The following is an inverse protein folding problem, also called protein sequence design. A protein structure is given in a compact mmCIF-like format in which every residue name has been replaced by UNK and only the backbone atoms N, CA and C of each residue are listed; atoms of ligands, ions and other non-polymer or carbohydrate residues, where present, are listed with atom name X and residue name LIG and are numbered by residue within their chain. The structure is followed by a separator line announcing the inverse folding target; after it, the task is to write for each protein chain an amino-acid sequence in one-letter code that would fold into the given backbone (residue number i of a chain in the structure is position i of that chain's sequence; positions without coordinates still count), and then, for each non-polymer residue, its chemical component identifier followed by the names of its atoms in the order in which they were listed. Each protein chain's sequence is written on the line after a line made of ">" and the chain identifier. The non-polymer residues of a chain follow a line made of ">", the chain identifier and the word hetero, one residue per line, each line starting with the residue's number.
data_IF_320218783307
#
_entry.id   IF_320218783307
#
_cell.length_a   1.000
_cell.length_b   1.000
_cell.length_c   1.000
_cell.angle_alpha   90.00
_cell.angle_beta   90.00
_cell.angle_gamma   90.00
#
_symmetry.space_group_name_H-M   'P 1'
#
loop_
_entity.id
_entity.type
_entity.pdbx_description
1 polymer ?
#
# COMPACT_ATOMS: atom_id res chain seq x y z
N UNK A 1 56.30 15.78 7.34
CA UNK A 1 55.19 15.91 5.83
C UNK A 1 53.71 16.81 6.79
N UNK A 2 53.07 17.85 5.75
CA UNK A 2 52.64 19.12 5.82
C UNK A 2 51.31 18.52 5.72
N UNK A 3 49.89 18.24 7.20
CA UNK A 3 48.64 18.59 7.07
C UNK A 3 48.50 18.84 5.72
N UNK A 4 48.67 19.85 5.11
CA UNK A 4 48.24 20.57 3.51
C UNK A 4 48.03 19.58 2.56
N UNK A 5 48.80 18.59 2.27
CA UNK A 5 49.15 17.93 1.31
C UNK A 5 48.35 16.65 1.54
N UNK A 6 47.58 16.41 2.37
CA UNK A 6 46.45 15.58 2.48
C UNK A 6 45.68 15.95 2.55
N UNK A 7 44.62 17.46 2.63
CA UNK A 7 43.66 17.79 2.32
C UNK A 7 42.77 17.16 0.72
N UNK A 8 43.95 17.63 0.01
CA UNK A 8 43.15 17.56 -1.37
C UNK A 8 42.94 15.97 -1.97
N UNK A 9 43.87 15.44 -1.43
CA UNK A 9 43.40 13.61 -1.31
C UNK A 9 42.13 13.22 -0.65
N UNK A 10 41.92 14.01 0.32
CA UNK A 10 40.99 13.38 1.27
C UNK A 10 39.73 14.41 0.45
N UNK A 11 39.54 15.56 0.07
CA UNK A 11 38.56 15.86 -0.78
C UNK A 11 38.06 14.59 -2.12
N UNK A 12 39.16 14.65 -2.80
CA UNK A 12 39.39 13.34 -4.05
C UNK A 12 38.63 12.07 -3.13
N UNK A 13 38.67 11.87 -2.55
CA UNK A 13 38.37 10.62 -2.52
C UNK A 13 37.06 10.47 -1.47
N UNK A 14 36.51 11.32 -0.89
CA UNK A 14 35.34 12.00 -0.72
C UNK A 14 34.14 12.43 -2.28
N UNK A 15 34.57 13.03 -3.24
CA UNK A 15 34.60 13.63 -4.16
C UNK A 15 34.08 12.22 -5.14
N UNK A 16 34.69 11.23 -5.28
CA UNK A 16 34.88 9.74 -5.52
C UNK A 16 34.11 9.06 -5.21
N UNK A 17 33.49 8.91 -3.52
CA UNK A 17 32.66 8.25 -2.92
C UNK A 17 31.18 8.96 -3.35
N UNK A 18 31.26 9.97 -2.85
CA UNK A 18 29.87 10.52 -3.47
C UNK A 18 29.46 10.34 -4.67
N UNK A 19 30.09 10.52 -6.12
CA UNK A 19 30.20 10.25 -7.12
C UNK A 19 29.27 8.86 -7.35
N UNK A 20 30.25 7.81 -6.60
CA UNK A 20 30.10 6.46 -6.92
C UNK A 20 28.74 5.89 -6.14
N UNK A 21 28.41 6.52 -5.06
CA UNK A 21 27.36 6.37 -4.08
C UNK A 21 26.25 6.84 -5.14
N UNK A 22 26.13 8.14 -5.75
CA UNK A 22 24.99 8.87 -6.74
C UNK A 22 24.85 7.99 -7.94
N UNK A 23 25.93 7.69 -8.42
CA UNK A 23 26.68 6.52 -9.68
C UNK A 23 25.80 5.22 -9.45
N UNK A 24 25.44 4.75 -8.00
CA UNK A 24 24.81 3.78 -7.65
C UNK A 24 23.32 3.80 -7.34
N UNK A 25 23.40 5.04 -6.65
CA UNK A 25 21.82 5.13 -6.52
C UNK A 25 20.65 5.88 -7.94
N UNK A 26 21.69 6.15 -8.82
CA UNK A 26 20.85 6.61 -10.40
C UNK A 26 20.66 5.54 -11.57
N UNK A 27 21.57 4.34 -11.34
CA UNK A 27 21.49 3.39 -11.63
C UNK A 27 21.28 1.79 -11.54
N UNK A 28 21.21 2.10 -10.20
CA UNK A 28 20.71 0.41 -9.15
C UNK A 28 18.91 0.32 -9.99
N UNK A 29 18.90 -0.67 -10.40
CA UNK A 29 17.34 -0.88 -10.71
C UNK A 29 16.62 -1.95 -9.61
N UNK A 30 15.64 -1.74 -9.60
CA UNK A 30 15.02 -2.89 -8.36
C UNK A 30 15.04 -4.35 -8.63
N UNK A 31 15.41 -4.55 -10.04
CA UNK A 31 15.42 -5.93 -9.92
C UNK A 31 17.27 -7.07 -10.12
N UNK A 32 18.18 -5.74 -9.45
CA UNK A 32 19.40 -6.31 -8.58
C UNK A 32 18.60 -6.42 -7.36
N UNK A 33 17.60 -5.99 -6.85
CA UNK A 33 17.11 -6.26 -5.53
C UNK A 33 16.53 -7.83 -5.39
N UNK A 34 15.94 -8.39 -6.50
CA UNK A 34 15.11 -9.47 -6.73
C UNK A 34 15.46 -10.67 -7.36
N UNK A 35 16.85 -10.46 -7.63
CA UNK A 35 17.35 -11.21 -8.64
C UNK A 35 17.62 -12.95 -7.85
N UNK A 36 17.95 -12.93 -6.24
CA UNK A 36 17.85 -14.07 -5.77
C UNK A 36 16.45 -14.29 -4.91
N UNK A 37 15.32 -13.62 -5.67
CA UNK A 37 13.72 -13.81 -4.63
C UNK A 37 13.34 -15.17 -5.33
N UNK A 38 12.71 -15.95 -4.51
CA UNK A 38 12.03 -17.24 -5.17
C UNK A 38 10.66 -16.96 -5.77
N UNK A 39 10.83 -17.55 -7.16
CA UNK A 39 9.33 -17.35 -7.81
C UNK A 39 7.93 -17.45 -7.24
N UNK A 40 7.22 -16.46 -6.79
CA UNK A 40 5.73 -16.70 -6.07
C UNK A 40 5.22 -18.01 -7.15
N UNK A 41 4.42 -19.20 -6.64
CA UNK A 41 3.41 -20.01 -6.83
C UNK A 41 2.31 -19.31 -7.36
N UNK A 42 1.51 -19.90 -8.03
CA UNK A 42 0.62 -19.42 -8.76
C UNK A 42 -0.74 -19.20 -7.17
N UNK A 43 -0.76 -19.64 -6.54
CA UNK A 43 -1.99 -19.60 -5.78
C UNK A 43 -1.17 -18.18 -5.14
N UNK A 44 0.04 -17.96 -4.84
CA UNK A 44 0.50 -16.72 -3.94
C UNK A 44 0.36 -15.58 -4.99
N UNK A 45 0.57 -15.60 -6.16
CA UNK A 45 0.43 -14.78 -7.01
C UNK A 45 -1.14 -14.32 -7.55
N UNK A 46 -1.90 -15.05 -7.73
CA UNK A 46 -3.28 -15.38 -7.96
C UNK A 46 -4.29 -13.90 -7.20
N UNK A 47 -3.92 -13.82 -6.01
CA UNK A 47 -4.60 -12.24 -5.65
C UNK A 47 -4.11 -11.13 -6.40
N UNK A 48 -3.06 -11.49 -7.11
CA UNK A 48 -2.43 -9.69 -7.47
C UNK A 48 -3.25 -9.20 -8.75
N UNK A 49 -3.41 -10.27 -9.68
CA UNK A 49 -4.09 -9.76 -10.91
C UNK A 49 -5.54 -9.01 -10.44
N UNK A 50 -6.72 -10.03 -9.52
CA UNK A 50 -7.87 -9.23 -9.39
C UNK A 50 -7.78 -8.16 -8.64
N UNK A 51 -6.99 -8.27 -7.45
CA UNK A 51 -7.25 -6.61 -6.72
C UNK A 51 -6.49 -5.41 -7.70
N UNK A 52 -5.61 -5.59 -8.62
CA UNK A 52 -5.59 -4.79 -9.56
C UNK A 52 -6.50 -4.07 -10.39
N UNK A 53 -7.26 -5.30 -10.89
CA UNK A 53 -8.53 -4.79 -11.43
C UNK A 53 -9.39 -4.00 -10.28
N UNK A 54 -9.53 -4.59 -9.23
CA UNK A 54 -10.26 -3.89 -7.99
C UNK A 54 -9.81 -2.65 -7.87
N UNK A 55 -8.70 -2.15 -7.63
CA UNK A 55 -8.41 -1.36 -7.68
C UNK A 55 -8.45 0.10 -8.80
N UNK A 56 -8.44 -0.17 -10.14
CA UNK A 56 -8.49 0.28 -11.28
C UNK A 56 -9.94 0.53 -11.21
N UNK A 57 -11.10 -0.19 -10.70
CA UNK A 57 -12.32 -0.36 -10.70
C UNK A 57 -12.88 0.87 -9.52
N UNK A 58 -11.80 1.28 -8.50
CA UNK A 58 -12.10 2.78 -7.66
C UNK A 58 -11.77 3.73 -8.50
N UNK A 59 -10.96 3.70 -9.32
CA UNK A 59 -11.10 5.07 -10.44
C UNK A 59 -12.01 4.92 -11.37
N UNK A 60 -13.68 4.47 -11.72
CA UNK A 60 -14.97 4.65 -12.13
C UNK A 60 -15.09 5.51 -11.49
N UNK A 61 -16.18 6.28 -12.22
CA UNK A 61 -17.15 6.74 -11.89
C UNK A 61 -18.47 6.33 -11.98
N UNK A 62 -18.68 5.25 -12.55
CA UNK A 62 -20.09 4.03 -12.91
C UNK A 62 -19.43 2.76 -12.76
N UNK A 63 -19.62 1.89 -12.08
CA UNK A 63 -19.03 0.76 -11.97
C UNK A 63 -20.06 -0.14 -13.29
N UNK A 64 -21.27 0.49 -13.32
CA UNK A 64 -22.38 -0.30 -14.23
C UNK A 64 -21.75 -0.17 -15.39
N UNK A 65 -21.27 0.72 -15.54
CA UNK A 65 -21.07 1.15 -16.98
C UNK A 65 -19.53 1.98 -17.10
N UNK A 66 -18.73 1.05 -16.90
CA UNK A 66 -17.14 1.64 -16.97
C UNK A 66 -16.42 2.22 -18.17
N UNK A 67 -15.47 3.37 -17.93
CA UNK A 67 -15.15 4.09 -19.11
C UNK A 67 -13.77 3.43 -19.44
N UNK A 68 -13.00 3.09 -18.70
CA UNK A 68 -11.58 2.39 -19.12
C UNK A 68 -11.12 1.33 -18.23
N UNK A 69 -12.64 0.15 -18.51
CA UNK A 69 -12.32 -1.16 -17.97
C UNK A 69 -11.20 -1.60 -19.42
N UNK A 70 -10.72 -2.42 -18.73
CA UNK A 70 -9.31 -3.44 -19.41
C UNK A 70 -10.40 -4.60 -20.10
N UNK A 71 -9.34 -4.94 -21.27
CA UNK A 71 -10.25 -6.09 -22.23
C UNK A 71 -9.90 -7.15 -21.19
N UNK A 72 -11.61 -7.47 -21.01
CA UNK A 72 -12.17 -8.13 -20.51
C UNK A 72 -13.26 -7.99 -19.17
N UNK A 73 -13.03 -6.61 -18.77
CA UNK A 73 -13.80 -5.89 -17.46
C UNK A 73 -12.91 -6.27 -16.35
N UNK A 74 -13.25 -5.44 -15.55
CA UNK A 74 -12.72 -5.32 -13.83
C UNK A 74 -13.02 -6.78 -13.09
N UNK A 75 -14.00 -8.09 -14.11
CA UNK A 75 -14.18 -9.39 -13.02
C UNK A 75 -15.05 -9.26 -11.73
N UNK A 76 -15.60 -7.40 -11.86
CA UNK A 76 -16.37 -7.21 -10.31
C UNK A 76 -17.85 -7.32 -10.80
N UNK A 77 -18.17 -8.34 -9.55
CA UNK A 77 -19.90 -8.11 -9.52
C UNK A 77 -20.76 -6.55 -8.97
N UNK A 78 -21.32 -5.67 -9.63
CA UNK A 78 -21.32 -4.80 -9.15
C UNK A 78 -22.27 -4.82 -7.63
N UNK A 79 -23.17 -5.59 -7.95
CA UNK A 79 -23.97 -5.90 -6.62
C UNK A 79 -23.59 -6.19 -5.20
N UNK A 80 -22.21 -7.02 -5.33
CA UNK A 80 -21.29 -6.91 -4.19
C UNK A 80 -20.64 -5.85 -3.83
N UNK A 81 -20.66 -4.46 -4.60
CA UNK A 81 -20.07 -3.66 -3.95
C UNK A 81 -21.24 -2.63 -2.94
N UNK A 82 -20.26 -2.71 -1.43
CA UNK A 82 -21.20 -2.21 -0.31
C UNK A 82 -21.26 -0.79 -0.52
N UNK A 83 -19.77 0.00 -1.08
CA UNK A 83 -19.95 1.36 -1.51
C UNK A 83 -18.92 2.07 -1.63
N UNK A 84 -18.70 3.04 -2.50
CA UNK A 84 -17.96 3.44 -2.89
C UNK A 84 -17.60 5.37 -2.13
N UNK A 85 -16.69 5.71 -1.61
CA UNK A 85 -16.76 6.57 -0.93
C UNK A 85 -15.20 7.38 -1.41
N UNK A 86 -15.75 8.76 -2.32
CA UNK A 86 -14.91 9.53 -2.84
C UNK A 86 -14.41 11.75 -1.98
N UNK A 87 -13.67 11.97 -2.28
CA UNK A 87 -13.41 12.93 -1.43
C UNK A 87 -14.31 13.91 -0.86
N UNK A 88 -15.41 14.10 -1.47
CA UNK A 88 -16.75 14.68 -0.87
C UNK A 88 -17.44 13.35 0.49
N UNK A 89 -17.12 12.54 0.62
CA UNK A 89 -17.36 11.58 1.61
C UNK A 89 -16.82 11.25 2.33
N UNK A 90 -14.95 11.83 2.31
CA UNK A 90 -13.86 11.36 2.68
C UNK A 90 -14.05 12.68 3.99
N UNK A 91 -14.39 13.92 3.24
CA UNK A 91 -13.68 15.10 3.32
C UNK A 91 -12.43 15.83 3.25
N UNK A 92 -11.48 14.92 2.43
CA UNK A 92 -10.24 14.84 2.18
C UNK A 92 -9.56 14.10 2.98
N UNK A 93 -9.72 13.35 3.99
CA UNK A 93 -8.47 12.58 5.13
C UNK A 93 -8.30 11.48 4.72
N UNK A 94 -8.73 10.62 3.29
CA UNK A 94 -8.42 9.67 2.49
C UNK A 94 -8.76 9.80 1.09
N UNK A 95 -7.90 9.33 0.46
CA UNK A 95 -8.33 8.65 -0.98
C UNK A 95 -9.28 8.49 -1.03
N UNK A 96 -10.67 8.58 -2.19
CA UNK A 96 -11.51 7.27 -2.39
C UNK A 96 -11.16 6.23 -2.82
N UNK A 97 -11.80 5.70 -2.20
CA UNK A 97 -11.88 3.77 -2.09
C UNK A 97 -12.73 3.54 -1.73
N UNK A 98 -13.18 1.93 -2.40
CA UNK A 98 -14.21 0.63 -2.31
C UNK A 98 -13.79 -0.30 -1.60
N UNK A 99 -15.54 -0.50 -0.70
CA UNK A 99 -15.64 -1.76 0.04
C UNK A 99 -16.21 -2.23 -1.02
N UNK A 100 -15.51 -3.85 -1.03
CA UNK A 100 -16.12 -4.62 -1.89
C UNK A 100 -16.64 -6.15 -1.21
N UNK A 101 -17.18 -7.16 -1.32
CA UNK A 101 -17.51 -8.33 -0.93
C UNK A 101 -17.40 -9.46 -1.68
N UNK A 102 -16.13 -9.92 -2.11
CA UNK A 102 -15.68 -10.96 -3.47
C UNK A 102 -16.01 -12.41 -2.65
N UNK A 103 -17.56 -12.55 -2.97
CA UNK A 103 -17.99 -14.20 -2.89
C UNK A 103 -17.23 -15.29 -3.32
N UNK A 104 -16.67 -14.93 -4.60
CA UNK A 104 -16.03 -16.07 -4.98
C UNK A 104 -14.53 -16.52 -4.50
N UNK A 105 -14.01 -15.69 -3.37
CA UNK A 105 -12.64 -15.21 -2.89
C UNK A 105 -13.08 -15.91 -1.61
N UNK A 106 -14.06 -15.53 -1.25
CA UNK A 106 -14.72 -15.63 0.73
C UNK A 106 -13.81 -14.24 1.22
N UNK A 107 -13.83 -13.00 0.60
CA UNK A 107 -12.92 -11.75 1.13
C UNK A 107 -13.76 -10.73 1.50
N UNK A 108 -13.60 -9.88 1.99
CA UNK A 108 -13.79 -8.56 2.22
C UNK A 108 -12.91 -7.97 1.84
N UNK A 109 -12.92 -6.69 1.02
CA UNK A 109 -11.55 -6.56 0.48
C UNK A 109 -12.40 -4.69 0.34
N UNK A 110 -11.24 -3.96 0.90
CA UNK A 110 -11.16 -2.63 1.02
C UNK A 110 -10.10 -2.06 0.22
N UNK A 111 -10.24 -1.42 -1.05
CA UNK A 111 -9.55 -0.93 -2.41
C UNK A 111 -9.69 0.08 -2.35
N UNK A 112 -8.23 1.10 -1.89
CA UNK A 112 -7.90 2.44 -1.83
C UNK A 112 -7.20 2.93 -3.27
N UNK A 113 -7.60 3.54 -3.95
CA UNK A 113 -6.80 4.33 -4.94
C UNK A 113 -5.43 4.94 -4.91
N UNK A 114 -5.17 5.33 -5.87
CA UNK A 114 -3.60 6.07 -6.05
C UNK A 114 -4.60 7.51 -5.76
N UNK A 115 -2.97 8.92 -5.81
CA UNK A 115 -3.39 10.49 -5.76
C UNK A 115 -4.47 10.83 -7.21
N UNK A 116 -5.34 11.47 -6.70
CA UNK A 116 -5.84 12.26 -7.61
C UNK A 116 -4.80 13.50 -8.04
N UNK A 117 -4.18 14.19 -8.96
CA UNK A 117 -3.44 14.84 -8.93
C UNK A 117 -3.90 16.35 -8.72
N UNK A 118 -5.55 16.47 -8.90
CA UNK A 118 -6.08 17.95 -8.55
C UNK A 118 -6.49 18.03 -7.49
N UNK A 119 -6.31 17.19 -5.87
CA UNK A 119 -6.83 16.92 -5.08
C UNK A 119 -5.73 17.18 -4.07
N UNK A 120 -5.63 18.80 -3.74
CA UNK A 120 -4.37 19.22 -2.79
C UNK A 120 -5.09 17.90 -1.69
N UNK A 121 -5.83 17.62 -1.03
CA UNK A 121 -5.64 16.87 0.39
C UNK A 121 -4.83 15.58 -0.17
N UNK A 122 -4.80 14.98 -0.94
CA UNK A 122 -4.01 13.56 -1.57
C UNK A 122 -2.46 14.28 -1.14
N UNK A 123 -1.94 15.38 -2.07
CA UNK A 123 -0.32 15.86 -1.15
C UNK A 123 -0.25 16.36 0.24
N UNK A 124 -1.19 16.79 0.89
CA UNK A 124 -0.88 17.15 2.46
C UNK A 124 -1.04 15.78 3.09
N UNK A 125 -1.81 14.71 3.01
CA UNK A 125 -1.47 13.44 2.69
C UNK A 125 -0.18 12.75 3.16
N UNK A 126 0.34 13.09 1.25
CA UNK A 126 1.85 12.84 1.09
C UNK A 126 2.76 13.67 1.78
N UNK A 127 2.58 14.74 2.17
CA UNK A 127 3.10 16.12 2.06
C UNK A 127 3.77 16.00 3.96
N UNK A 128 2.92 15.57 4.71
CA UNK A 128 2.52 15.43 6.05
C UNK A 128 3.57 14.29 7.07
N UNK A 129 4.60 14.40 6.57
CA UNK A 129 5.58 13.53 7.36
C UNK A 129 6.99 14.33 7.60
N UNK A 130 7.57 14.25 8.50
CA UNK A 130 9.13 14.26 8.82
C UNK A 130 9.92 13.42 9.80
N UNK A 131 11.17 13.16 9.62
CA UNK A 131 11.42 12.09 10.02
C UNK A 131 11.58 12.14 11.12
N UNK A 132 11.57 10.63 11.62
CA UNK A 132 11.16 10.56 13.31
C UNK A 132 9.95 10.99 14.25
N UNK A 133 8.95 11.87 13.09
CA UNK A 133 7.90 12.15 13.48
C UNK A 133 6.92 11.20 14.43
N UNK A 134 6.50 10.05 13.55
CA UNK A 134 5.58 9.51 14.43
C UNK A 134 5.74 7.93 14.68
N UNK A 135 5.63 7.19 15.46
CA UNK A 135 5.92 6.07 16.18
C UNK A 135 4.83 5.11 15.78
N UNK A 136 5.06 3.84 16.06
CA UNK A 136 3.78 2.90 15.61
C UNK A 136 3.97 1.59 15.92
N UNK A 137 3.43 0.77 16.84
CA UNK A 137 4.24 -0.60 17.20
C UNK A 137 5.91 -0.81 17.99
N UNK A 138 6.51 0.01 18.16
CA UNK A 138 7.70 0.39 18.45
C UNK A 138 8.65 0.26 17.11
N UNK A 139 8.15 0.72 15.84
CA UNK A 139 9.33 1.44 14.79
C UNK A 139 8.27 2.28 14.73
N UNK A 140 9.06 3.21 13.60
CA UNK A 140 8.62 4.61 12.51
C UNK A 140 7.62 4.46 11.36
N UNK A 141 6.75 5.33 11.37
CA UNK A 141 5.77 5.22 10.08
C UNK A 141 5.42 6.70 9.63
N UNK A 142 5.48 6.71 8.11
CA UNK A 142 4.42 8.18 7.67
C UNK A 142 3.59 8.19 8.53
N UNK A 143 3.58 9.90 8.56
CA UNK A 143 2.91 10.53 9.91
C UNK A 143 1.01 10.31 9.32
N UNK A 144 1.60 11.18 7.56
CA UNK A 144 0.19 11.50 6.78
C UNK A 144 -0.63 10.28 6.50
N UNK A 145 0.39 9.31 5.97
CA UNK A 145 -0.62 7.86 5.55
C UNK A 145 -1.33 7.06 7.29
N UNK A 146 -0.38 7.25 8.40
CA UNK A 146 -0.90 6.60 9.05
C UNK A 146 -2.24 7.31 9.57
N UNK A 147 -2.27 9.00 9.75
CA UNK A 147 -3.51 9.50 10.04
C UNK A 147 -4.61 9.01 8.77
N UNK A 148 -4.63 8.72 7.82
CA UNK A 148 -5.57 8.74 6.58
C UNK A 148 -6.20 7.43 7.14
N UNK A 149 -5.26 6.13 7.47
CA UNK A 149 -5.51 4.99 7.90
C UNK A 149 -6.11 4.94 9.01
N UNK A 150 -5.87 5.46 10.05
CA UNK A 150 -6.63 5.83 11.49
C UNK A 150 -8.12 6.14 11.38
N UNK A 151 -8.42 7.38 9.96
CA UNK A 151 -9.69 8.01 9.74
C UNK A 151 -10.22 7.01 9.20
N UNK A 152 -9.68 6.30 7.90
CA UNK A 152 -10.44 5.09 7.29
C UNK A 152 -10.63 3.95 8.41
N UNK A 153 -9.86 3.35 9.18
CA UNK A 153 -10.17 2.49 10.07
C UNK A 153 -11.52 2.92 10.90
N UNK A 154 -11.74 4.13 11.88
CA UNK A 154 -12.61 4.80 12.40
C UNK A 154 -13.97 4.66 11.62
N UNK A 155 -13.61 5.30 10.38
CA UNK A 155 -14.66 5.56 9.34
C UNK A 155 -15.67 3.92 8.83
N UNK A 156 -14.94 2.94 8.75
CA UNK A 156 -14.68 1.62 8.05
C UNK A 156 -15.18 0.30 8.79
N UNK A 157 -14.84 0.63 10.46
CA UNK A 157 -14.57 -0.15 11.35
C UNK A 157 -15.82 -1.40 12.26
N UNK A 158 -17.02 -0.08 11.88
CA UNK A 158 -18.13 -0.94 12.78
C UNK A 158 -19.31 -2.21 11.06
N UNK A 159 -18.67 -1.17 9.97
CA UNK A 159 -19.20 -1.95 8.54
C UNK A 159 -18.74 -3.37 8.41
N UNK A 160 -17.07 -3.05 9.02
CA UNK A 160 -16.00 -4.50 8.32
C UNK A 160 -15.85 -5.68 9.34
N UNK A 161 -16.42 -4.97 10.28
CA UNK A 161 -16.84 -6.16 11.92
C UNK A 161 -18.33 -7.06 11.11
N UNK A 162 -19.66 -5.72 11.02
CA UNK A 162 -20.43 -6.46 10.89
C UNK A 162 -20.99 -7.74 9.10
N UNK A 163 -19.82 -6.79 8.42
CA UNK A 163 -18.99 -7.97 7.00
C UNK A 163 -18.58 -9.28 7.45
N UNK A 164 -17.48 -9.11 8.62
CA UNK A 164 -16.60 -10.11 9.00
C UNK A 164 -18.08 -11.48 9.45
N UNK A 165 -18.60 -10.92 10.42
CA UNK A 165 -19.99 -11.98 11.15
C UNK A 165 -20.78 -12.19 10.10
N UNK A 166 -21.08 -11.67 9.40
CA UNK A 166 -22.29 -11.65 8.73
C UNK A 166 -21.49 -13.14 7.55
N UNK A 167 -20.37 -13.26 7.45
CA UNK A 167 -19.53 -14.00 6.46
C UNK A 167 -18.42 -14.57 6.83
N UNK A 168 -18.47 -16.08 8.04
CA UNK A 168 -17.81 -16.40 9.25
C UNK A 168 -17.21 -17.03 7.74
N UNK A 169 -15.26 -16.77 8.30
CA UNK A 169 -14.25 -17.41 7.94
C UNK A 169 -13.91 -16.47 6.24
N UNK A 170 -14.53 -15.41 6.00
CA UNK A 170 -13.83 -14.67 5.12
C UNK A 170 -12.76 -13.79 5.71
N UNK A 171 -11.92 -13.64 4.86
CA UNK A 171 -10.58 -12.82 4.69
C UNK A 171 -11.01 -11.47 4.95
N UNK A 172 -10.14 -10.68 5.56
CA UNK A 172 -10.29 -9.00 5.46
C UNK A 172 -9.01 -8.44 4.69
N UNK A 173 -9.17 -8.45 3.50
CA UNK A 173 -8.23 -7.59 2.62
C UNK A 173 -7.91 -6.65 2.44
N UNK A 174 -7.07 -5.46 2.97
CA UNK A 174 -6.09 -4.40 1.93
C UNK A 174 -5.71 -3.83 1.02
N UNK A 175 -6.18 -3.29 0.32
CA UNK A 175 -5.32 -3.08 -1.25
C UNK A 175 -5.32 -1.83 -1.75
N UNK A 176 -4.03 -1.67 -2.83
CA UNK A 176 -4.42 -0.14 -2.94
C UNK A 176 -2.90 -0.14 -4.05
N UNK A 177 -3.15 1.28 -4.60
CA UNK A 177 -1.69 1.20 -5.51
C UNK A 177 -1.35 2.80 -5.43
N UNK A 178 -0.15 2.91 -5.36
CA UNK A 178 0.55 4.18 -5.04
C UNK A 178 0.53 4.88 -3.93
N UNK A 179 -0.34 6.22 -3.89
CA UNK A 179 -0.37 6.41 -2.34
C UNK A 179 -1.96 5.76 -1.15
N UNK A 180 -2.74 5.02 -2.32
CA UNK A 180 -3.41 4.21 -1.56
C UNK A 180 -2.84 2.84 -1.27
N UNK A 181 -1.81 2.52 -1.78
CA UNK A 181 -0.89 1.57 -1.50
C UNK A 181 -0.29 1.88 0.20
N UNK A 182 0.02 3.01 0.20
CA UNK A 182 0.66 3.08 1.93
C UNK A 182 -0.10 3.07 2.70
N UNK A 183 -1.21 4.31 2.29
CA UNK A 183 -2.43 4.59 3.40
C UNK A 183 -3.38 2.65 3.76
N UNK A 184 -3.24 1.35 2.59
CA UNK A 184 -3.44 0.39 3.22
C UNK A 184 -2.48 -0.35 3.49
N UNK A 185 -1.41 -0.19 3.69
CA UNK A 185 -0.12 -0.65 5.05
C UNK A 185 -0.17 -0.53 6.16
N UNK A 186 -0.75 1.19 6.14
CA UNK A 186 -0.70 1.87 7.42
C UNK A 186 -2.39 1.18 8.34
N UNK A 187 -3.33 0.77 7.07
CA UNK A 187 -4.63 0.48 7.22
C UNK A 187 -4.53 -1.00 8.11
N UNK A 188 -3.78 -1.84 8.08
CA UNK A 188 -3.06 -3.16 8.05
C UNK A 188 -2.59 -3.51 8.92
N UNK A 189 -1.52 -2.71 9.64
CA UNK A 189 -1.28 -2.08 11.35
C UNK A 189 -2.08 -1.65 12.33
N UNK A 190 -2.84 -0.92 11.51
CA UNK A 190 -4.29 -0.84 12.52
C UNK A 190 -5.15 -1.54 12.78
N UNK A 191 -5.83 -2.44 11.71
CA UNK A 191 -6.16 -3.39 11.81
C UNK A 191 -5.94 -4.91 12.80
N UNK A 192 -4.50 -4.96 12.65
CA UNK A 192 -3.87 -5.62 13.24
C UNK A 192 -3.48 -5.91 14.76
N UNK A 193 -3.65 -4.55 14.79
CA UNK A 193 -3.57 -3.99 16.32
C UNK A 193 -4.83 -4.17 17.03
N UNK A 194 -5.62 -3.87 16.16
CA UNK A 194 -7.08 -3.28 16.83
C UNK A 194 -8.02 -4.70 16.38
N UNK A 195 -7.71 -6.04 16.70
CA UNK A 195 -8.37 -6.70 16.16
C UNK A 195 -10.02 -7.23 16.49
N UNK A 196 -9.70 -6.82 18.01
CA UNK A 196 -10.89 -6.99 19.13
C UNK A 196 -11.96 -5.62 18.63
N UNK A 197 -11.91 -4.71 18.02
CA UNK A 197 -12.57 -3.78 17.45
C UNK A 197 -13.09 -4.10 15.63
N UNK A 198 -12.32 -5.38 15.13
CA UNK A 198 -13.10 -6.37 14.09
C UNK A 198 -13.48 -7.38 14.23
N UNK A 199 -14.26 -7.74 15.37
CA UNK A 199 -14.99 -8.74 16.16
C UNK A 199 -14.29 -10.03 16.14
N UNK A 200 -12.40 -9.71 16.40
CA UNK A 200 -11.89 -10.68 17.08
C UNK A 200 -11.11 -11.17 15.79
N UNK A 201 -11.49 -10.94 14.74
CA UNK A 201 -10.73 -11.51 13.43
C UNK A 201 -9.35 -11.82 13.62
N UNK A 202 -9.05 -12.91 13.09
CA UNK A 202 -7.38 -13.71 13.28
C UNK A 202 -6.50 -13.31 12.66
N UNK A 203 -5.50 -12.71 12.94
CA UNK A 203 -4.59 -11.89 12.54
C UNK A 203 -4.23 -13.17 11.28
N UNK A 204 -4.23 -14.33 10.72
CA UNK A 204 -3.82 -14.49 9.99
C UNK A 204 -5.07 -14.50 8.71
N UNK A 205 -6.04 -13.94 8.87
CA UNK A 205 -7.47 -13.89 7.89
C UNK A 205 -7.18 -11.89 7.32
N UNK A 206 -6.22 -11.26 8.47
CA UNK A 206 -5.67 -9.58 7.62
C UNK A 206 -4.71 -10.11 6.59
N UNK A 207 -5.00 -9.45 5.95
CA UNK A 207 -4.05 -9.69 4.28
C UNK A 207 -3.88 -7.98 3.87
N UNK A 208 -3.27 -7.65 3.47
CA UNK A 208 -3.01 -6.40 2.42
C UNK A 208 -2.26 -6.90 1.34
N UNK A 209 -2.09 -6.28 0.02
CA UNK A 209 -2.06 -6.37 -0.91
C UNK A 209 -1.50 -4.75 -1.49
N UNK A 210 -0.27 -4.11 -1.33
CA UNK A 210 0.19 -2.95 -1.60
C UNK A 210 0.98 -3.07 -2.60
N UNK A 211 -0.02 -2.50 -3.99
CA UNK A 211 0.99 -2.46 -5.24
C UNK A 211 1.31 -1.00 -5.27
N UNK A 212 2.64 -1.32 -6.07
CA UNK A 212 3.67 0.11 -6.25
C UNK A 212 3.54 0.92 -4.83
N UNK A 213 4.24 0.49 -3.48
CA UNK A 213 4.26 0.87 -2.56
C UNK A 213 5.31 2.12 -2.04
N UNK A 214 4.82 3.55 -1.65
CA UNK A 214 5.68 4.46 -1.18
C UNK A 214 6.94 3.73 0.10
N UNK A 215 7.57 3.99 0.20
CA UNK A 215 8.57 3.79 1.95
C UNK A 215 7.76 4.46 2.67
N UNK A 216 6.88 3.51 3.82
CA UNK A 216 5.96 4.71 4.40
C UNK A 216 6.00 3.55 5.85
N UNK A 217 7.10 2.61 6.15
CA UNK A 217 7.62 2.49 7.55
C UNK A 217 8.79 2.18 7.65
N UNK A 218 9.03 1.79 8.86
CA UNK A 218 10.36 1.43 9.13
C UNK A 218 11.03 0.30 8.86
N UNK A 219 12.28 -0.29 9.00
CA UNK A 219 12.39 -2.11 8.55
C UNK A 219 11.87 -3.20 9.82
N UNK A 220 11.79 -2.47 10.84
CA UNK A 220 11.61 -3.90 11.98
C UNK A 220 9.95 -3.67 11.91
N UNK A 221 9.22 -2.95 11.28
CA UNK A 221 7.69 -2.59 11.27
C UNK A 221 7.39 -3.73 10.03
N UNK A 222 7.99 -3.53 9.11
CA UNK A 222 8.11 -4.05 7.81
C UNK A 222 8.63 -6.15 7.57
N UNK A 223 9.38 -6.32 8.65
CA UNK A 223 9.69 -7.84 8.67
C UNK A 223 8.80 -8.21 9.67
N UNK A 224 8.13 -7.26 11.02
CA UNK A 224 6.94 -7.65 11.73
C UNK A 224 6.01 -7.91 11.23
N UNK A 225 5.69 -7.70 10.20
CA UNK A 225 4.38 -7.55 9.45
C UNK A 225 4.20 -8.02 7.94
N UNK A 226 5.59 -8.84 7.50
CA UNK A 226 5.68 -9.39 6.95
C UNK A 226 4.46 -10.78 6.18
N UNK A 227 4.14 -11.85 6.80
CA UNK A 227 2.98 -12.52 7.10
C UNK A 227 1.95 -11.57 6.78
N UNK A 228 1.42 -10.38 6.86
CA UNK A 228 0.03 -9.82 6.65
C UNK A 228 0.22 -8.89 5.07
N UNK A 229 1.39 -8.23 5.22
CA UNK A 229 2.08 -6.78 4.04
C UNK A 229 2.57 -7.62 2.84
N UNK A 230 1.64 -7.61 1.94
CA UNK A 230 2.44 -7.93 0.58
C UNK A 230 2.87 -6.70 -0.22
N UNK A 231 3.99 -6.45 -0.41
CA UNK A 231 4.16 -5.69 -1.59
C UNK A 231 4.30 -6.11 -2.46
N UNK A 232 3.67 -5.52 -3.97
CA UNK A 232 4.09 -6.02 -4.98
C UNK A 232 4.51 -4.44 -6.48
N UNK A 233 6.01 -5.51 -6.49
CA UNK A 233 5.89 -4.29 -7.49
C UNK A 233 6.47 -4.74 -9.37
N UNK A 234 6.05 -4.12 -9.75
CA UNK A 234 6.15 -4.37 -11.00
C UNK A 234 7.73 -4.34 -11.93
N UNK A 235 8.10 -5.39 -12.24
CA UNK A 235 9.36 -5.34 -12.98
C UNK A 235 9.27 -5.60 -14.50
N UNK A 236 9.64 -4.38 -15.08
CA UNK A 236 10.07 -4.99 -16.58
C UNK A 236 11.13 -5.24 -16.68
N UNK A 237 11.37 -6.75 -16.92
CA UNK A 237 12.44 -7.43 -17.58
C UNK A 237 13.05 -6.88 -18.86
N UNK A 238 13.91 -6.52 -19.07
CA UNK A 238 14.56 -5.97 -21.21
C UNK A 238 14.86 -7.77 -21.18
N UNK A 239 13.85 -7.79 -21.74
CA UNK A 239 14.42 -9.58 -22.57
C UNK A 239 15.86 -8.94 -22.87
N UNK A 240 16.81 -9.92 -22.94
CA UNK A 240 18.25 -9.69 -23.70
C UNK A 240 18.04 -10.43 -25.49
#
# INVERSE_FOLDING_TARGET
>A
MSIACCLPVVECVYCLACARWACQHCFHTGGYDSETWGLASPNEFEPVPRLCRLILAVYEDDLEHPQWAPPGGYGIEPRWVVHRKTYEHTGGHAPTYLLYVDHHHSDVVLAVRGMNMAKESDYAVLLDNSLGQRRFDGGYVHNGLLKAAEWLFDAECDVLRDLLERNPGYTLTFTGHSLGSGVVAMLALVAVHNRDRLGGVERKRIRCFAMAPARCMSLNLAVRYADVINSVILQISKSI
#
